data_IF_476599418511
#
_entry.id   IF_476599418511
#
_cell.length_a   1.000
_cell.length_b   1.000
_cell.length_c   1.000
_cell.angle_alpha   90.00
_cell.angle_beta   90.00
_cell.angle_gamma   90.00
#
_symmetry.space_group_name_H-M   'P 1'
#
loop_
_entity.id
_entity.type
_entity.pdbx_description
1 polymer ?
#
# COMPACT_ATOMS: atom_id res chain seq x y z
N UNK A 1 10.44 62.98 24.89
CA UNK A 1 10.49 62.00 25.61
C UNK A 1 10.45 60.96 24.55
N UNK A 2 11.73 60.41 24.01
CA UNK A 2 11.46 58.97 22.63
C UNK A 2 10.70 58.24 23.57
N UNK A 3 9.67 57.57 22.74
CA UNK A 3 9.52 56.09 23.00
C UNK A 3 10.58 55.14 21.89
N UNK A 4 11.55 54.42 22.51
CA UNK A 4 12.06 53.60 22.02
C UNK A 4 11.12 52.30 21.10
N UNK A 5 10.79 52.10 19.95
CA UNK A 5 10.52 50.91 19.61
C UNK A 5 10.79 50.12 19.21
N UNK A 6 11.52 48.66 20.13
CA UNK A 6 11.59 48.02 20.35
C UNK A 6 11.32 46.98 19.13
N UNK A 7 11.99 46.71 17.93
CA UNK A 7 12.57 45.79 17.01
C UNK A 7 11.95 44.37 17.48
N UNK A 8 11.28 44.06 17.73
CA UNK A 8 10.20 42.64 17.64
C UNK A 8 11.07 42.02 17.13
N UNK A 9 12.54 41.20 16.54
CA UNK A 9 12.53 40.27 15.31
C UNK A 9 11.47 39.46 15.05
N UNK A 10 10.70 39.90 14.42
CA UNK A 10 9.80 38.85 13.69
C UNK A 10 10.34 36.91 14.00
N UNK A 11 10.02 36.05 13.90
CA UNK A 11 10.80 34.44 14.27
C UNK A 11 11.04 34.65 12.43
N UNK A 12 12.25 33.54 12.49
CA UNK A 12 12.70 33.80 11.24
C UNK A 12 11.77 32.05 10.53
N UNK A 13 10.51 32.16 10.62
CA UNK A 13 10.08 30.70 10.42
C UNK A 13 10.69 29.42 9.84
N UNK A 14 10.29 28.87 10.12
CA UNK A 14 10.69 27.34 10.12
C UNK A 14 11.11 27.03 8.18
N UNK A 15 12.57 26.78 8.47
CA UNK A 15 13.03 26.38 7.26
C UNK A 15 13.17 25.16 6.96
N UNK A 16 13.21 25.13 5.73
CA UNK A 16 13.10 23.47 4.95
C UNK A 16 14.52 22.36 5.46
N UNK A 17 15.63 22.92 5.49
CA UNK A 17 17.00 22.41 5.83
C UNK A 17 16.29 21.94 6.93
N UNK A 18 16.04 22.67 8.32
CA UNK A 18 15.74 22.62 9.63
C UNK A 18 14.77 20.94 9.58
N UNK A 19 13.69 21.51 8.76
CA UNK A 19 12.62 19.93 8.82
C UNK A 19 13.63 18.48 8.04
N UNK A 20 14.07 18.72 6.83
CA UNK A 20 15.27 17.49 6.34
C UNK A 20 16.36 17.14 7.43
N UNK A 21 17.05 17.80 8.28
CA UNK A 21 18.05 17.54 9.27
C UNK A 21 17.06 16.97 10.66
N UNK A 22 15.83 17.66 10.53
CA UNK A 22 14.89 17.13 11.85
C UNK A 22 14.54 15.51 11.60
N UNK A 23 14.44 15.00 10.21
CA UNK A 23 13.84 13.67 9.66
C UNK A 23 14.94 12.91 9.53
N UNK A 24 16.11 13.46 9.32
CA UNK A 24 17.14 12.53 9.19
C UNK A 24 17.47 12.18 10.71
N UNK A 25 18.09 13.04 11.09
CA UNK A 25 18.23 12.61 13.11
C UNK A 25 17.06 11.84 13.59
N UNK A 26 15.96 11.88 13.22
CA UNK A 26 14.87 11.20 13.88
C UNK A 26 15.05 9.64 13.11
N UNK A 27 15.58 9.26 12.00
CA UNK A 27 15.94 8.41 10.72
C UNK A 27 17.15 7.50 11.57
N UNK A 28 17.97 8.07 11.81
CA UNK A 28 19.24 7.52 12.15
C UNK A 28 19.90 7.62 13.27
N UNK A 29 18.99 8.10 14.45
CA UNK A 29 19.02 8.59 15.45
C UNK A 29 20.70 8.91 16.16
N UNK A 30 21.52 9.77 15.26
CA UNK A 30 22.59 10.43 15.72
C UNK A 30 22.88 11.34 14.91
N UNK A 31 23.13 12.68 15.15
CA UNK A 31 23.78 13.72 14.91
C UNK A 31 24.47 13.95 13.13
N UNK A 32 25.54 12.56 14.01
CA UNK A 32 27.21 12.62 13.12
C UNK A 32 26.85 11.97 11.82
N UNK A 33 25.79 10.65 11.94
CA UNK A 33 25.25 9.79 10.86
C UNK A 33 24.70 10.72 10.14
N UNK A 34 23.26 11.60 10.88
CA UNK A 34 22.26 12.64 9.65
C UNK A 34 23.29 13.43 8.72
N UNK A 35 24.36 14.22 9.61
CA UNK A 35 25.20 15.36 9.39
C UNK A 35 26.00 14.81 7.63
N UNK A 36 26.66 13.41 8.24
CA UNK A 36 27.30 12.56 7.23
C UNK A 36 26.14 12.61 5.91
N UNK A 37 25.24 11.94 6.26
CA UNK A 37 23.95 11.18 5.37
C UNK A 37 23.45 12.96 4.48
N UNK A 38 23.58 14.34 4.70
CA UNK A 38 23.05 15.11 4.37
C UNK A 38 24.28 15.86 3.79
N UNK A 39 25.55 15.25 3.72
CA UNK A 39 26.71 16.32 3.29
C UNK A 39 27.27 17.51 3.91
N UNK A 40 26.40 17.70 5.22
CA UNK A 40 27.17 18.85 6.26
C UNK A 40 28.08 18.67 7.12
N UNK A 41 28.36 19.64 8.16
CA UNK A 41 29.20 19.07 9.12
C UNK A 41 27.53 19.12 10.66
N UNK A 42 28.21 18.60 11.27
CA UNK A 42 27.52 18.10 12.76
C UNK A 42 27.26 19.33 13.08
N UNK A 43 28.09 20.59 13.73
CA UNK A 43 28.22 21.70 13.66
C UNK A 43 26.08 22.41 13.36
N UNK A 44 26.87 22.27 11.95
CA UNK A 44 25.69 22.67 10.78
C UNK A 44 24.55 22.65 11.59
N UNK A 45 24.76 21.02 11.27
CA UNK A 45 23.11 20.11 11.85
C UNK A 45 22.20 20.60 13.20
N UNK A 46 23.50 20.82 13.91
CA UNK A 46 22.83 20.93 15.57
C UNK A 46 22.48 21.94 15.14
N UNK A 47 22.84 23.21 14.74
CA UNK A 47 22.49 24.48 14.92
C UNK A 47 20.93 24.76 13.76
N UNK A 48 21.42 23.87 12.89
CA UNK A 48 19.82 23.79 12.09
C UNK A 48 18.29 22.86 13.31
N UNK A 49 18.38 22.49 14.31
CA UNK A 49 17.99 21.27 15.57
C UNK A 49 17.24 22.32 16.08
N UNK A 50 18.75 23.04 16.83
CA UNK A 50 18.08 24.15 17.68
C UNK A 50 17.49 25.36 17.05
N UNK A 51 17.63 25.83 15.86
CA UNK A 51 16.98 26.78 15.20
C UNK A 51 15.44 25.95 14.91
N UNK A 52 15.18 24.83 14.67
CA UNK A 52 13.74 24.02 14.33
C UNK A 52 12.98 24.28 16.16
N UNK A 53 13.60 23.73 17.09
CA UNK A 53 13.09 23.85 18.42
C UNK A 53 12.92 25.00 19.08
N UNK A 54 13.58 26.17 18.76
CA UNK A 54 13.16 27.46 18.91
C UNK A 54 11.87 27.77 18.36
N UNK A 55 11.68 27.73 17.26
CA UNK A 55 11.02 27.94 16.33
C UNK A 55 9.31 27.20 16.87
N UNK A 56 9.29 26.00 17.08
CA UNK A 56 8.58 25.41 17.70
C UNK A 56 8.15 25.76 19.47
N UNK A 57 9.41 26.17 19.94
CA UNK A 57 9.36 26.26 21.70
C UNK A 57 9.06 25.08 22.50
N UNK A 58 9.99 24.42 21.56
CA UNK A 58 10.39 22.98 22.50
C UNK A 58 11.14 22.18 21.83
N UNK A 59 11.59 20.91 22.76
CA UNK A 59 12.79 19.96 22.55
C UNK A 59 12.38 19.08 21.47
N UNK A 60 12.78 18.71 20.61
CA UNK A 60 12.08 17.39 19.59
C UNK A 60 13.23 16.48 19.80
N UNK A 61 14.04 16.34 20.60
CA UNK A 61 14.80 15.34 20.71
C UNK A 61 15.53 15.55 22.43
N UNK A 62 15.81 13.98 22.85
CA UNK A 62 16.52 13.83 23.91
C UNK A 62 18.35 13.18 23.76
N UNK A 63 19.21 13.65 24.38
CA UNK A 63 20.36 12.82 24.17
C UNK A 63 20.32 11.74 25.08
N UNK A 64 20.68 10.68 24.71
CA UNK A 64 20.77 9.54 25.82
C UNK A 64 22.32 8.88 25.30
N UNK A 65 22.76 8.26 26.19
CA UNK A 65 24.01 7.14 25.91
C UNK A 65 23.82 6.40 24.51
N UNK A 66 23.09 6.28 23.66
CA UNK A 66 22.94 5.42 22.87
C UNK A 66 22.48 6.54 21.93
N UNK A 67 22.44 7.57 21.79
CA UNK A 67 22.47 8.28 20.92
C UNK A 67 20.87 10.01 20.39
N UNK A 68 20.52 9.84 20.11
CA UNK A 68 19.02 10.82 19.81
C UNK A 68 17.97 10.13 20.26
N UNK A 69 16.65 9.93 20.56
CA UNK A 69 15.78 9.53 20.44
C UNK A 69 14.80 10.95 20.49
N UNK A 70 13.41 10.69 20.54
CA UNK A 70 12.45 11.58 19.79
C UNK A 70 11.66 11.89 21.29
N UNK A 71 11.44 13.55 21.34
CA UNK A 71 10.63 13.51 22.51
C UNK A 71 8.89 12.71 22.25
N UNK A 72 8.19 13.24 23.06
CA UNK A 72 6.65 13.31 22.63
C UNK A 72 6.34 13.92 21.74
N UNK A 73 6.76 15.53 21.90
CA UNK A 73 6.57 16.57 20.58
C UNK A 73 7.36 16.46 19.32
N UNK A 74 8.52 15.82 19.51
CA UNK A 74 9.53 14.92 18.20
C UNK A 74 8.07 14.04 17.79
N UNK A 75 8.22 12.72 18.19
CA UNK A 75 7.27 11.56 17.91
C UNK A 75 5.85 12.67 17.03
N UNK A 76 5.18 13.19 17.68
CA UNK A 76 4.20 14.12 16.98
C UNK A 76 4.15 15.41 15.61
N UNK A 77 5.54 15.88 15.97
CA UNK A 77 5.84 16.26 15.02
C UNK A 77 6.76 15.85 13.60
N UNK A 78 7.13 14.34 13.59
CA UNK A 78 7.12 13.24 12.55
C UNK A 78 6.15 13.48 10.95
N UNK A 79 5.31 13.21 11.81
CA UNK A 79 4.44 13.15 10.08
C UNK A 79 3.68 14.92 9.49
N UNK A 80 3.90 15.78 10.30
CA UNK A 80 4.16 16.76 9.49
C UNK A 80 4.72 17.38 8.70
N UNK A 81 6.35 16.91 9.48
CA UNK A 81 7.40 17.53 8.67
C UNK A 81 7.58 16.63 7.66
N UNK A 82 6.98 15.39 7.51
CA UNK A 82 7.28 14.65 6.03
C UNK A 82 6.45 14.76 5.04
N UNK A 83 5.07 15.14 5.76
CA UNK A 83 3.90 16.17 5.03
C UNK A 83 4.50 17.06 4.29
N UNK A 84 5.32 18.13 5.30
CA UNK A 84 5.49 19.44 4.13
C UNK A 84 6.90 18.92 3.06
N UNK A 85 7.36 18.25 3.17
CA UNK A 85 8.82 18.26 2.15
C UNK A 85 8.51 17.27 0.73
N UNK A 86 7.05 16.45 1.33
CA UNK A 86 6.76 15.74 0.64
C UNK A 86 5.72 16.81 -0.77
N UNK A 87 4.97 17.44 -0.10
CA UNK A 87 4.23 18.78 -0.43
C UNK A 87 5.14 19.04 -1.53
N UNK A 88 6.16 19.54 -1.29
CA UNK A 88 7.50 20.51 -1.98
C UNK A 88 8.32 19.58 -2.83
N UNK A 89 8.06 18.25 -2.65
CA UNK A 89 8.46 17.78 -4.05
C UNK A 89 7.29 17.52 -5.28
N UNK A 90 6.08 17.04 -4.53
CA UNK A 90 5.22 17.01 -5.21
C UNK A 90 4.93 18.20 -6.17
N UNK A 91 5.10 19.56 -5.56
CA UNK A 91 4.91 20.99 -5.83
C UNK A 91 6.03 20.70 -7.22
N UNK A 92 7.45 20.24 -7.23
CA UNK A 92 8.34 20.32 -8.27
C UNK A 92 8.06 19.57 -9.19
N UNK A 93 7.52 18.21 -9.16
CA UNK A 93 7.03 17.27 -10.02
C UNK A 93 5.91 18.05 -10.48
N UNK A 94 5.12 18.78 -10.36
CA UNK A 94 4.06 19.27 -10.86
C UNK A 94 4.32 20.48 -11.90
N UNK A 95 5.09 20.80 -11.31
CA UNK A 95 5.82 21.69 -12.28
C UNK A 95 6.75 21.20 -13.56
N UNK A 96 7.58 20.06 -13.36
CA UNK A 96 8.60 19.42 -14.21
C UNK A 96 7.00 18.60 -14.94
N UNK A 97 5.86 18.22 -14.57
CA UNK A 97 4.73 17.88 -15.66
C UNK A 97 4.04 19.18 -16.42
N UNK A 98 4.03 20.22 -16.13
CA UNK A 98 3.66 21.20 -16.43
C UNK A 98 4.59 21.68 -18.09
N UNK A 99 5.93 20.89 -17.47
CA UNK A 99 7.19 22.15 -18.36
C UNK A 99 7.74 20.71 -19.18
N UNK A 100 7.36 19.49 -18.85
CA UNK A 100 7.33 18.49 -20.13
C UNK A 100 5.95 17.84 -20.12
N UNK A 101 5.19 18.05 -20.83
CA UNK A 101 3.52 17.64 -21.19
C UNK A 101 3.28 15.77 -21.13
N UNK A 102 4.65 15.33 -21.31
CA UNK A 102 4.79 13.38 -21.51
C UNK A 102 5.36 12.89 -20.38
N UNK A 103 6.09 13.28 -20.03
CA UNK A 103 6.79 12.77 -18.55
C UNK A 103 6.21 12.88 -17.19
N UNK A 104 6.16 11.76 -16.29
CA UNK A 104 5.89 11.97 -14.90
C UNK A 104 6.21 10.96 -14.39
N UNK A 105 5.77 10.91 -12.86
CA UNK A 105 6.32 9.53 -12.02
C UNK A 105 4.92 9.22 -11.56
N UNK A 106 4.33 8.17 -11.86
CA UNK A 106 3.06 7.35 -11.09
C UNK A 106 4.04 6.17 -10.21
N UNK A 107 3.65 6.84 -8.79
CA UNK A 107 3.67 5.61 -7.47
C UNK A 107 2.40 5.35 -7.28
N UNK A 108 2.79 3.55 -7.61
CA UNK A 108 1.33 2.94 -7.07
C UNK A 108 1.60 2.14 -5.70
N UNK A 109 0.45 1.96 -4.51
CA UNK A 109 1.08 1.22 -4.08
C UNK A 109 -0.07 0.14 -4.08
N UNK A 110 -0.15 -1.52 -4.06
CA UNK A 110 -1.03 -2.24 -4.20
C UNK A 110 -0.85 -3.46 -2.89
N UNK A 111 -2.09 -3.68 -3.14
CA UNK A 111 -2.21 -5.10 -2.45
C UNK A 111 -1.12 -6.42 -2.89
N UNK A 112 -1.08 -7.36 -2.50
CA UNK A 112 0.03 -8.24 -3.42
C UNK A 112 -0.84 -9.07 -4.50
N UNK A 113 -1.80 -9.33 -4.21
CA UNK A 113 -2.53 -10.00 -5.27
C UNK A 113 -2.65 -9.16 -6.51
N UNK A 114 -3.21 -7.63 -5.87
CA UNK A 114 -3.06 -6.93 -6.65
C UNK A 114 -1.98 -6.71 -7.65
N UNK A 115 -0.97 -6.30 -7.15
CA UNK A 115 0.05 -6.39 -7.44
C UNK A 115 0.77 -6.97 -9.28
N UNK A 116 0.00 -8.01 -8.56
CA UNK A 116 0.75 -9.53 -8.71
C UNK A 116 0.05 -10.01 -10.14
N UNK A 117 -1.09 -10.05 -9.94
CA UNK A 117 -2.28 -10.41 -10.95
C UNK A 117 -2.97 -9.93 -11.57
N UNK A 118 -3.49 -8.40 -10.99
CA UNK A 118 -4.11 -7.22 -12.04
C UNK A 118 -3.23 -6.84 -12.59
N UNK A 119 -2.54 -5.74 -11.93
CA UNK A 119 -1.69 -4.03 -12.07
C UNK A 119 -1.12 -4.56 -13.25
N UNK A 120 -0.30 -6.13 -13.77
CA UNK A 120 0.77 -5.73 -14.83
C UNK A 120 -0.04 -5.78 -16.26
N UNK A 121 -1.33 -6.04 -16.60
CA UNK A 121 -1.76 -5.75 -17.56
C UNK A 121 -2.11 -4.64 -17.96
N UNK A 122 -2.85 -3.92 -16.88
CA UNK A 122 -3.07 -2.88 -16.71
C UNK A 122 -1.69 -1.45 -16.88
N UNK A 123 -0.72 -2.37 -16.19
CA UNK A 123 0.56 -1.42 -16.72
C UNK A 123 1.28 -1.38 -18.32
N UNK A 124 0.83 -2.77 -18.33
CA UNK A 124 1.35 -3.11 -19.84
C UNK A 124 0.56 -1.90 -21.19
N UNK A 125 -0.62 -1.79 -20.85
CA UNK A 125 -1.43 -0.93 -21.71
C UNK A 125 -1.23 0.32 -21.06
N UNK A 126 -0.85 0.71 -19.71
CA UNK A 126 -0.57 1.80 -19.33
C UNK A 126 0.85 3.01 -20.53
N UNK A 127 1.74 1.82 -19.51
CA UNK A 127 3.77 2.17 -20.53
C UNK A 127 3.06 2.27 -21.69
N UNK A 128 2.70 1.55 -22.34
CA UNK A 128 2.66 1.83 -24.30
C UNK A 128 2.11 2.90 -24.64
N UNK A 129 0.73 3.57 -24.01
CA UNK A 129 0.47 4.70 -24.40
C UNK A 129 1.34 5.59 -23.67
N UNK A 130 1.79 5.67 -22.46
CA UNK A 130 2.97 6.64 -21.72
C UNK A 130 4.33 6.31 -21.99
N UNK A 131 5.22 6.27 -22.91
CA UNK A 131 6.43 5.81 -22.94
C UNK A 131 7.69 6.41 -22.18
N UNK A 132 7.55 7.53 -21.95
CA UNK A 132 8.14 8.59 -21.06
C UNK A 132 7.54 8.58 -19.41
N UNK A 133 6.88 7.50 -18.86
CA UNK A 133 6.41 7.66 -17.79
C UNK A 133 7.04 6.82 -17.00
N UNK A 134 7.50 7.19 -16.14
CA UNK A 134 8.51 6.10 -14.80
C UNK A 134 7.02 5.80 -13.82
N UNK A 135 7.65 4.54 -13.18
CA UNK A 135 6.18 3.76 -12.62
C UNK A 135 6.98 2.96 -11.59
N UNK A 136 6.58 3.73 -10.22
CA UNK A 136 6.91 2.92 -9.07
C UNK A 136 6.16 2.24 -8.32
N UNK A 137 6.50 0.71 -7.86
CA UNK A 137 4.87 -0.10 -7.61
C UNK A 137 5.84 -0.38 -6.35
N UNK A 138 4.76 -0.43 -4.91
CA UNK A 138 4.90 -0.71 -3.80
C UNK A 138 4.30 -1.43 -3.39
N UNK A 139 4.32 -2.96 -2.27
CA UNK A 139 3.47 -3.94 -2.40
C UNK A 139 3.28 -4.21 -0.68
N UNK A 140 2.16 -4.05 -0.21
CA UNK A 140 2.10 -4.47 0.81
C UNK A 140 0.88 -4.84 1.52
N UNK A 141 -0.12 -5.16 2.82
CA UNK A 141 -1.08 -5.36 3.01
C UNK A 141 -2.34 -4.09 2.63
N UNK A 142 -3.84 -4.27 2.46
CA UNK A 142 -4.45 -3.27 2.09
C UNK A 142 -4.62 -2.16 3.32
N UNK A 143 -3.88 -2.61 4.61
CA UNK A 143 -4.04 -1.51 5.52
C UNK A 143 -2.97 -0.69 5.36
N UNK A 144 -1.64 -1.06 4.96
CA UNK A 144 -0.35 -0.57 4.32
C UNK A 144 -0.78 0.43 3.04
N UNK A 145 -0.99 -0.20 2.02
CA UNK A 145 -1.63 0.61 1.15
C UNK A 145 -2.09 1.98 1.49
N UNK A 146 -3.00 1.92 2.39
CA UNK A 146 -3.93 2.77 3.23
C UNK A 146 -3.44 4.05 3.28
N UNK A 147 -2.54 3.44 4.59
CA UNK A 147 -1.08 4.40 5.10
C UNK A 147 -0.47 4.98 4.00
N UNK A 148 0.31 4.53 3.18
CA UNK A 148 1.20 4.96 2.11
C UNK A 148 0.51 5.90 1.24
N UNK A 149 -0.86 6.08 1.68
CA UNK A 149 -1.69 7.14 0.22
C UNK A 149 -1.76 8.04 1.15
N UNK A 150 -2.74 7.88 2.85
CA UNK A 150 -2.70 9.07 3.63
C UNK A 150 -1.30 9.62 3.92
N UNK A 151 -0.46 8.95 3.49
CA UNK A 151 1.05 9.67 3.91
C UNK A 151 1.64 10.26 3.12
N UNK A 152 1.13 10.54 1.72
CA UNK A 152 1.43 10.90 0.51
C UNK A 152 2.58 10.43 -0.21
N UNK A 153 3.02 9.02 0.55
CA UNK A 153 4.18 8.35 -0.22
C UNK A 153 3.93 7.34 -1.02
N UNK A 154 2.55 7.82 -2.26
CA UNK A 154 2.09 6.98 -3.11
C UNK A 154 0.95 7.94 -3.89
N UNK A 155 0.26 8.16 -4.81
CA UNK A 155 0.15 8.47 -5.57
C UNK A 155 -1.82 8.05 -5.82
N UNK A 156 -1.76 6.78 -5.70
CA UNK A 156 -2.90 5.94 -5.76
C UNK A 156 -2.52 4.75 -5.23
N UNK A 157 -3.38 3.94 -4.18
CA UNK A 157 -3.35 2.85 -3.65
C UNK A 157 -3.65 2.04 -4.40
N UNK A 158 -3.77 0.38 -4.54
CA UNK A 158 -5.21 -0.61 -4.86
C UNK A 158 -5.30 -1.77 -3.86
N UNK A 159 -6.22 -1.83 -3.91
CA UNK A 159 -6.33 -3.30 -2.46
C UNK A 159 -8.33 -3.08 -2.46
N UNK A 160 -8.33 -3.92 -1.30
CA UNK A 160 -9.99 -3.85 -0.94
C UNK A 160 -10.27 -3.12 -0.14
N UNK A 161 -11.91 -2.88 -0.29
CA UNK A 161 -12.54 -1.71 -0.47
C UNK A 161 -12.49 -1.54 1.68
N UNK A 162 -11.48 -0.41 1.47
CA UNK A 162 -11.47 -0.47 3.51
C UNK A 162 -11.94 1.34 3.56
N UNK A 163 -12.83 1.88 4.33
CA UNK A 163 -13.20 3.22 4.57
C UNK A 163 -12.54 3.79 5.53
N UNK A 164 -12.13 5.09 4.75
CA UNK A 164 -11.41 6.18 5.72
C UNK A 164 -12.26 7.66 4.89
N UNK A 165 -12.30 8.38 6.52
CA UNK A 165 -13.03 9.81 5.99
C UNK A 165 -12.13 10.94 4.83
N UNK A 166 -11.25 10.78 4.50
CA UNK A 166 -9.90 11.31 3.83
C UNK A 166 -9.84 10.44 2.18
N UNK A 167 -9.78 9.19 2.00
CA UNK A 167 -9.89 8.74 1.35
C UNK A 167 -11.11 8.54 -0.15
N UNK A 168 -11.13 8.89 -1.12
CA UNK A 168 -11.81 8.40 -1.62
C UNK A 168 -11.58 7.02 -2.73
N UNK A 169 -12.79 5.72 -2.64
CA UNK A 169 -13.04 5.09 -3.23
C UNK A 169 -13.43 4.71 -4.61
N UNK A 170 -12.75 4.35 -5.50
CA UNK A 170 -13.09 3.76 -6.69
C UNK A 170 -13.35 2.65 -6.91
N UNK A 171 -14.12 1.62 -7.29
CA UNK A 171 -14.17 0.67 -7.66
C UNK A 171 -13.48 0.59 -9.01
N UNK A 172 -12.59 -0.67 -9.79
CA UNK A 172 -12.55 -0.82 -10.69
C UNK A 172 -12.50 -2.06 -11.00
N UNK A 173 -12.13 -3.33 -10.48
CA UNK A 173 -11.96 -4.63 -10.52
C UNK A 173 -12.61 -5.76 -9.01
N UNK A 174 -13.51 -6.55 -10.05
CA UNK A 174 -14.16 -7.57 -8.71
C UNK A 174 -14.10 -8.79 -9.31
N UNK A 175 -13.31 -9.81 -8.12
CA UNK A 175 -13.16 -11.10 -8.78
C UNK A 175 -13.66 -12.05 -7.72
N UNK A 176 -13.48 -13.51 -8.25
CA UNK A 176 -13.89 -14.65 -7.67
C UNK A 176 -13.15 -15.15 -7.14
N UNK A 177 -13.33 -15.66 -6.34
CA UNK A 177 -13.15 -17.09 -5.15
C UNK A 177 -13.35 -18.21 -5.96
N UNK A 178 -12.64 -18.94 -6.71
CA UNK A 178 -12.95 -20.19 -7.07
C UNK A 178 -11.84 -21.70 -6.47
N UNK A 179 -12.70 -22.76 -5.96
CA UNK A 179 -11.71 -23.64 -5.53
C UNK A 179 -11.40 -24.02 -6.53
N UNK A 180 -9.70 -25.05 -6.28
CA UNK A 180 -8.73 -25.61 -7.17
C UNK A 180 -8.43 -26.34 -5.97
N UNK A 181 -7.83 -27.76 -7.18
CA UNK A 181 -7.35 -28.53 -6.39
C UNK A 181 -6.61 -29.18 -7.52
N UNK A 182 -5.89 -30.48 -6.74
CA UNK A 182 -4.92 -31.05 -7.65
C UNK A 182 -5.49 -31.96 -9.16
N UNK A 183 -5.02 -31.83 -9.77
CA UNK A 183 -5.56 -33.00 -11.25
C UNK A 183 -5.95 -34.11 -10.99
N UNK A 184 -5.49 -34.93 -9.94
CA UNK A 184 -5.39 -36.15 -9.33
C UNK A 184 -6.86 -35.88 -8.41
N UNK A 185 -7.18 -35.09 -7.65
CA UNK A 185 -8.05 -34.98 -6.52
C UNK A 185 -9.52 -35.34 -7.25
N UNK A 186 -10.19 -36.10 -6.65
CA UNK A 186 -11.61 -36.77 -6.57
C UNK A 186 -12.94 -35.55 -7.35
N UNK A 187 -12.71 -34.51 -6.77
CA UNK A 187 -13.26 -33.46 -7.10
C UNK A 187 -13.35 -33.16 -8.59
N UNK A 188 -12.05 -33.50 -8.86
CA UNK A 188 -11.99 -32.79 -10.52
C UNK A 188 -12.91 -34.54 -11.55
N UNK A 189 -13.29 -35.38 -11.11
CA UNK A 189 -14.50 -36.34 -11.75
C UNK A 189 -15.63 -35.48 -11.54
N UNK A 190 -16.30 -34.63 -10.51
CA UNK A 190 -17.54 -34.02 -10.58
C UNK A 190 -17.59 -33.05 -11.44
N UNK A 191 -19.31 -32.69 -11.69
CA UNK A 191 -19.75 -31.49 -12.37
C UNK A 191 -19.56 -30.16 -11.61
N UNK A 192 -19.96 -30.90 -9.82
CA UNK A 192 -19.41 -29.55 -8.59
C UNK A 192 -19.68 -30.32 -7.48
N UNK A 193 -19.27 -29.96 -6.50
CA UNK A 193 -19.20 -30.15 -5.40
C UNK A 193 -20.04 -29.12 -4.52
N UNK A 194 -20.28 -29.72 -3.36
CA UNK A 194 -21.05 -29.03 -1.83
C UNK A 194 -19.46 -28.48 -1.01
N UNK A 195 -20.37 -26.96 -0.53
CA UNK A 195 -19.34 -26.78 0.36
C UNK A 195 -18.99 -27.22 1.77
N UNK A 196 -19.73 -28.15 2.06
CA UNK A 196 -19.53 -28.64 3.69
C UNK A 196 -18.78 -29.64 2.89
N UNK A 197 -18.65 -30.38 2.15
CA UNK A 197 -17.78 -31.62 1.42
C UNK A 197 -16.18 -30.58 1.20
N UNK A 198 -15.81 -29.35 0.89
CA UNK A 198 -14.88 -28.65 0.54
C UNK A 198 -14.64 -28.84 2.16
N UNK A 199 -15.60 -28.15 3.37
CA UNK A 199 -14.64 -27.80 4.37
C UNK A 199 -14.27 -29.13 5.32
N UNK A 200 -14.85 -30.59 4.51
CA UNK A 200 -14.31 -31.61 5.27
C UNK A 200 -12.94 -31.81 4.38
N UNK A 201 -12.21 -31.55 3.72
CA UNK A 201 -10.93 -31.44 2.69
C UNK A 201 -10.15 -30.74 4.06
N UNK A 202 -8.77 -31.14 3.35
CA UNK A 202 -7.56 -30.00 3.96
C UNK A 202 -7.51 -29.04 3.49
N UNK A 203 -7.89 -28.07 4.15
CA UNK A 203 -8.02 -26.64 3.35
C UNK A 203 -6.55 -26.07 3.30
N UNK A 204 -6.05 -25.36 2.26
CA UNK A 204 -4.91 -24.27 2.18
C UNK A 204 -5.53 -23.07 2.20
N UNK A 205 -5.71 -22.01 3.42
CA UNK A 205 -6.19 -21.21 3.65
C UNK A 205 -5.28 -19.66 3.48
N UNK A 206 -5.69 -18.50 3.29
CA UNK A 206 -4.87 -17.37 3.86
C UNK A 206 -4.78 -17.23 5.30
N UNK A 207 -3.88 -16.38 5.59
CA UNK A 207 -3.45 -15.65 7.11
C UNK A 207 -5.17 -14.75 7.19
N UNK A 208 -5.20 -14.71 8.45
CA UNK A 208 -6.37 -13.95 8.97
C UNK A 208 -6.12 -12.19 8.84
N UNK A 209 -5.53 -11.83 8.46
CA UNK A 209 -5.36 -10.35 7.88
C UNK A 209 -5.69 -10.28 6.39
N UNK A 210 -5.91 -11.70 5.71
CA UNK A 210 -5.95 -11.03 4.15
C UNK A 210 -7.86 -10.71 4.50
N UNK A 211 -8.33 -10.13 3.14
CA UNK A 211 -9.20 -9.99 2.63
C UNK A 211 -9.96 -11.61 2.38
N UNK A 212 -9.26 -12.00 1.40
CA UNK A 212 -9.78 -13.62 0.97
C UNK A 212 -9.71 -14.40 1.74
N UNK A 213 -9.47 -14.56 3.02
CA UNK A 213 -9.45 -15.74 4.34
C UNK A 213 -11.09 -15.17 4.92
N UNK A 214 -11.36 -13.86 4.80
CA UNK A 214 -12.68 -13.05 5.61
C UNK A 214 -13.62 -13.56 4.55
N UNK A 215 -13.29 -13.47 3.33
CA UNK A 215 -14.46 -13.70 2.15
C UNK A 215 -14.67 -15.69 2.15
N UNK A 216 -13.43 -16.49 2.39
CA UNK A 216 -13.92 -17.73 2.60
C UNK A 216 -14.27 -17.84 3.95
N UNK A 217 -14.15 -17.76 5.08
CA UNK A 217 -14.63 -17.76 6.49
C UNK A 217 -16.29 -17.18 6.41
N UNK A 218 -16.44 -16.07 5.64
CA UNK A 218 -17.67 -16.23 5.71
C UNK A 218 -18.65 -17.02 4.87
N UNK A 219 -18.12 -17.69 3.77
CA UNK A 219 -18.79 -18.54 3.09
C UNK A 219 -19.20 -19.78 3.61
N UNK A 220 -18.25 -19.73 4.57
CA UNK A 220 -18.42 -21.32 5.15
C UNK A 220 -19.49 -21.34 6.51
N UNK A 221 -19.27 -19.94 7.40
CA UNK A 221 -20.34 -19.88 8.26
C UNK A 221 -21.69 -19.64 7.79
N UNK A 222 -21.52 -18.89 6.74
CA UNK A 222 -22.83 -18.35 6.19
C UNK A 222 -23.80 -20.05 5.71
N UNK A 223 -23.08 -21.22 5.04
CA UNK A 223 -23.65 -22.39 5.08
C UNK A 223 -23.74 -23.00 5.92
N UNK A 224 -23.01 -22.51 7.78
CA UNK A 224 -22.96 -23.21 8.77
C UNK A 224 -22.12 -24.68 8.57
N UNK A 225 -21.42 -24.29 7.92
CA UNK A 225 -20.10 -25.40 8.23
C UNK A 225 -18.92 -25.32 9.07
N UNK A 226 -17.64 -25.60 9.39
CA UNK A 226 -16.96 -25.24 10.76
C UNK A 226 -16.19 -26.18 9.31
N UNK A 227 -15.34 -25.35 9.05
CA UNK A 227 -13.58 -26.10 8.57
C UNK A 227 -12.97 -26.72 9.83
N UNK A 228 -12.44 -27.91 8.90
CA UNK A 228 -11.11 -28.52 9.74
C UNK A 228 -9.58 -28.45 9.13
N UNK A 229 -9.52 -28.76 9.49
CA UNK A 229 -7.33 -29.11 9.01
C UNK A 229 -7.20 -27.71 7.99
N UNK A 230 -7.01 -26.54 8.58
CA UNK A 230 -6.31 -25.53 7.62
C UNK A 230 -4.78 -25.67 7.79
N UNK A 231 -4.68 -25.29 6.70
CA UNK A 231 -2.57 -24.62 6.71
C UNK A 231 -3.29 -23.38 6.03
N UNK A 232 -2.88 -22.79 6.99
CA UNK A 232 -2.62 -20.88 6.74
C UNK A 232 -1.20 -20.79 6.07
N UNK A 233 -1.27 -19.87 4.51
CA UNK A 233 0.02 -19.14 4.37
C UNK A 233 -0.44 -17.39 3.85
N UNK A 234 0.36 -16.86 3.58
CA UNK A 234 0.46 -15.69 3.40
C UNK A 234 1.04 -15.20 1.90
N UNK A 235 1.33 -16.55 1.46
CA UNK A 235 1.59 -16.14 0.01
C UNK A 235 0.45 -16.99 -0.98
N UNK A 236 0.00 -16.59 -2.08
CA UNK A 236 -1.16 -17.23 -3.22
C UNK A 236 0.21 -18.18 -3.75
N UNK A 237 1.34 -17.93 -4.36
CA UNK A 237 2.22 -19.19 -4.90
C UNK A 237 2.52 -19.87 -4.23
N UNK A 238 2.63 -19.67 -2.58
CA UNK A 238 2.95 -20.68 -1.90
C UNK A 238 1.80 -22.28 -1.87
N UNK A 239 0.66 -21.07 -1.90
CA UNK A 239 -0.83 -21.93 -1.95
C UNK A 239 -0.96 -23.18 -2.98
N UNK A 240 -0.63 -22.33 -4.25
CA UNK A 240 -0.85 -22.82 -5.67
C UNK A 240 0.36 -24.15 -5.25
N UNK A 241 1.53 -23.58 -5.21
CA UNK A 241 2.70 -25.26 -5.30
C UNK A 241 1.82 -26.11 -4.61
N UNK A 242 0.99 -25.88 -3.24
CA UNK A 242 0.86 -26.90 -2.10
C UNK A 242 -0.35 -27.71 -2.77
N UNK A 243 -1.15 -26.86 -3.22
CA UNK A 243 -2.01 -27.39 -3.88
C UNK A 243 -1.63 -28.18 -5.14
N UNK A 244 -0.93 -28.05 -6.08
CA UNK A 244 -0.80 -29.06 -6.90
C UNK A 244 0.24 -29.99 -6.79
N UNK A 245 0.63 -30.07 -5.52
CA UNK A 245 1.56 -30.91 -5.09
C UNK A 245 0.11 -31.85 -4.00
N UNK A 246 -1.03 -31.95 -4.28
CA UNK A 246 -2.08 -32.47 -3.34
C UNK A 246 -2.15 -31.93 -2.01
N UNK A 247 -1.81 -31.61 -1.47
CA UNK A 247 -1.50 -30.98 -0.30
C UNK A 247 -2.57 -30.99 0.53
N UNK A 248 -3.47 -30.37 -0.24
CA UNK A 248 -5.11 -29.91 0.66
C UNK A 248 -5.54 -29.19 -1.20
N UNK A 249 -7.03 -28.59 -0.72
CA UNK A 249 -7.58 -27.41 -2.01
C UNK A 249 -7.94 -26.13 -1.52
N UNK A 250 -8.13 -25.31 -1.95
CA UNK A 250 -7.74 -23.71 -1.90
C UNK A 250 -8.83 -23.38 -2.64
N UNK A 251 -9.26 -21.95 -2.03
CA UNK A 251 -10.41 -20.89 -2.92
C UNK A 251 -8.93 -19.95 -2.86
N UNK A 252 -8.69 -19.52 -4.18
CA UNK A 252 -8.21 -18.69 -4.61
C UNK A 252 -8.60 -16.89 -5.55
N UNK A 253 -7.86 -16.30 -5.83
CA UNK A 253 -8.72 -15.71 -6.66
C UNK A 253 -8.50 -15.98 -8.04
N UNK A 254 -9.63 -16.18 -9.09
CA UNK A 254 -10.00 -16.59 -10.00
C UNK A 254 -8.70 -15.92 -11.11
N UNK A 255 -8.03 -14.78 -10.79
CA UNK A 255 -6.98 -14.13 -11.76
C UNK A 255 -5.77 -15.07 -11.39
N UNK A 256 -5.69 -15.23 -9.69
CA UNK A 256 -4.25 -15.69 -9.67
C UNK A 256 -4.24 -17.21 -10.30
N UNK A 257 -4.87 -18.21 -10.36
CA UNK A 257 -5.23 -19.29 -11.23
C UNK A 257 -5.37 -19.47 -12.39
N UNK A 258 -5.61 -18.50 -12.99
CA UNK A 258 -6.09 -18.88 -14.49
C UNK A 258 -5.18 -19.27 -15.75
N UNK A 259 -4.06 -18.91 -15.28
CA UNK A 259 -2.77 -19.93 -16.52
C UNK A 259 -2.30 -21.43 -15.73
N UNK A 260 -2.76 -21.33 -14.55
CA UNK A 260 -2.59 -22.98 -13.95
C UNK A 260 -3.70 -24.07 -13.87
N UNK A 261 -4.68 -22.76 -14.23
CA UNK A 261 -6.08 -23.79 -15.01
C UNK A 261 -6.14 -23.99 -16.23
N UNK A 262 -5.46 -23.21 -16.96
CA UNK A 262 -5.22 -22.94 -18.43
C UNK A 262 -4.15 -24.52 -18.63
N UNK A 263 -2.96 -24.32 -18.39
CA UNK A 263 -1.77 -24.87 -18.29
C UNK A 263 -2.04 -26.81 -17.45
N UNK A 264 -3.42 -27.33 -17.08
CA UNK A 264 -3.78 -27.96 -16.40
C UNK A 264 -3.03 -28.67 -15.24
N UNK A 265 -2.41 -27.89 -14.29
CA UNK A 265 -1.78 -28.23 -13.66
C UNK A 265 -2.24 -27.76 -12.23
N UNK A 266 -3.47 -27.19 -12.04
CA UNK A 266 -4.64 -27.15 -11.08
C UNK A 266 -5.99 -27.60 -12.22
N UNK A 267 -6.89 -27.82 -10.83
CA UNK A 267 -8.18 -27.73 -11.50
C UNK A 267 -9.02 -26.65 -11.14
N UNK A 268 -10.01 -25.74 -11.55
CA UNK A 268 -11.45 -25.26 -11.12
C UNK A 268 -12.21 -26.47 -10.39
N UNK A 269 -12.99 -26.25 -9.51
CA UNK A 269 -14.20 -27.06 -9.59
C UNK A 269 -15.21 -26.05 -8.86
N UNK A 270 -16.35 -26.59 -9.37
CA UNK A 270 -17.84 -25.38 -8.98
C UNK A 270 -18.27 -26.47 -8.13
N UNK A 271 -18.51 -25.49 -6.86
CA UNK A 271 -19.63 -25.37 -5.70
C UNK A 271 -21.01 -24.53 -6.26
N UNK A 272 -22.25 -26.13 -5.70
CA UNK A 272 -23.25 -25.42 -6.14
C UNK A 272 -24.40 -25.12 -5.28
N UNK A 273 -23.75 -24.90 -3.93
CA UNK A 273 -24.51 -24.57 -2.60
C UNK A 273 -23.58 -23.25 -1.89
N UNK A 274 -22.50 -22.56 -2.45
CA UNK A 274 -21.68 -21.83 -2.06
C UNK A 274 -22.12 -20.45 -1.99
N UNK A 275 -22.49 -19.76 -1.54
CA UNK A 275 -22.56 -18.12 -1.25
C UNK A 275 -21.87 -17.61 -2.02
N UNK A 276 -21.86 -16.37 -3.42
CA UNK A 276 -21.08 -15.30 -3.95
C UNK A 276 -19.88 -15.38 -2.78
N UNK A 277 -18.95 -15.64 -3.47
CA UNK A 277 -17.28 -15.24 -2.71
C UNK A 277 -16.70 -14.17 -4.20
N UNK A 278 -16.98 -13.05 -3.63
CA UNK A 278 -16.81 -12.12 -4.35
C UNK A 278 -15.68 -11.16 -3.91
N UNK A 279 -14.75 -10.86 -4.22
CA UNK A 279 -13.78 -9.91 -3.80
C UNK A 279 -13.68 -7.85 -4.79
N UNK A 280 -14.52 -7.04 -4.09
CA UNK A 280 -14.32 -5.80 -4.78
C UNK A 280 -13.04 -4.80 -4.22
N UNK A 281 -12.12 -5.06 -5.65
CA UNK A 281 -11.00 -4.22 -5.60
C UNK A 281 -11.33 -2.73 -5.71
N UNK A 282 -10.58 -1.81 -5.49
CA UNK A 282 -10.51 -0.67 -5.28
C UNK A 282 -9.07 0.14 -5.60
N UNK A 283 -9.43 1.01 -6.44
CA UNK A 283 -8.30 2.80 -6.32
C UNK A 283 -8.53 3.32 -5.05
N UNK A 284 -7.83 3.98 -4.37
CA UNK A 284 -7.82 4.89 -2.95
C UNK A 284 -7.07 6.05 -3.63
N UNK A 285 -7.75 6.83 -3.01
CA UNK A 285 -6.73 8.42 -3.48
C UNK A 285 -7.12 9.04 -2.03
N UNK A 286 -6.53 9.93 -1.53
CA UNK A 286 -6.43 11.03 -1.16
C UNK A 286 -7.48 11.99 -1.55
N UNK A 287 -8.34 12.49 -0.77
CA UNK A 287 -10.16 12.97 -0.40
C UNK A 287 -9.41 14.63 -1.08
N UNK A 288 -8.22 15.13 -0.21
CA UNK A 288 -7.98 16.46 -0.35
C UNK A 288 -7.02 17.21 -1.19
N UNK A 289 -6.36 15.89 -1.89
CA UNK A 289 -5.50 15.82 -3.39
C UNK A 289 -5.98 16.65 -4.77
N UNK A 290 -7.35 17.26 -4.24
CA UNK A 290 -7.86 18.10 -5.04
C UNK A 290 -8.71 17.15 -6.63
N UNK A 291 -8.88 17.37 -7.69
CA UNK A 291 -9.31 16.96 -8.92
C UNK A 291 -8.04 16.09 -9.54
N UNK A 292 -7.99 14.53 -9.70
CA UNK A 292 -6.83 14.17 -10.59
C UNK A 292 -6.64 14.64 -11.80
N UNK A 293 -5.24 15.04 -11.78
CA UNK A 293 -4.70 15.64 -13.14
C UNK A 293 -3.39 14.76 -14.01
N UNK A 294 -3.28 14.82 -15.03
CA UNK A 294 -2.02 14.48 -15.69
C UNK A 294 -2.01 12.95 -15.79
N UNK A 295 -1.06 12.50 -15.31
CA UNK A 295 -0.60 10.85 -15.26
C UNK A 295 -1.75 10.18 -14.32
N UNK A 296 -2.10 10.81 -13.18
CA UNK A 296 -2.76 10.24 -12.26
C UNK A 296 -4.18 9.91 -12.70
N UNK A 297 -5.07 11.11 -13.14
CA UNK A 297 -5.89 10.84 -14.12
C UNK A 297 -6.43 10.29 -15.19
N UNK A 298 -5.12 10.22 -16.10
CA UNK A 298 -4.76 8.81 -17.10
C UNK A 298 -5.05 7.34 -16.51
N UNK A 299 -4.66 7.09 -15.61
CA UNK A 299 -4.19 5.79 -14.90
C UNK A 299 -5.57 5.78 -14.57
N UNK A 300 -6.35 6.25 -13.89
CA UNK A 300 -7.55 6.43 -13.48
C UNK A 300 -9.01 6.27 -14.48
N UNK A 301 -8.80 6.83 -15.43
CA UNK A 301 -9.64 6.39 -16.46
C UNK A 301 -8.85 5.18 -17.11
N UNK A 302 -8.28 4.45 -17.29
CA UNK A 302 -7.22 3.45 -17.49
C UNK A 302 -8.38 2.20 -16.87
N UNK A 303 -8.39 2.52 -15.68
CA UNK A 303 -9.10 1.39 -14.05
C UNK A 303 -10.48 1.45 -14.74
N UNK A 304 -11.14 2.89 -15.54
CA UNK A 304 -12.60 2.67 -15.66
C UNK A 304 -12.98 2.38 -16.68
N UNK A 305 -12.17 2.12 -17.82
CA UNK A 305 -12.30 1.43 -19.63
C UNK A 305 -12.34 0.13 -19.65
N UNK A 306 -12.29 -0.75 -18.58
CA UNK A 306 -12.12 -1.94 -18.00
C UNK A 306 -13.34 -3.04 -17.93
#
# INVERSE_FOLDING_TARGET
MAIEESRNGKPNGIQLVQVEGFLEVARRGSVSRAAEALFITQPTLTARLHGLERELGTPLFLRTPHGMRLTDAGRAWVPFAERALRALSDGREALAQVMNASAGHLMIAAAPAVGTYVLPELLERFVAAHPRVEVSVRTGHSEDVVELVLRDEVQLGLGRAIRHPDLELRPFHTEDLVLVCAPAHPFTKRASVAIAEVAAEKLIMFDRTSSYYEIAQGAFLSAGVSVRGVMELDSIEAAKKMVERGLGVALLPGSAVAREVENKTLRAVKMHDAPPMQNTIVAYRRRDAGTPEGIVAAFLELLEAR
#
